data_IF_159366688998
#
_entry.id   IF_159366688998
#
_cell.length_a   1.000
_cell.length_b   1.000
_cell.length_c   1.000
_cell.angle_alpha   90.00
_cell.angle_beta   90.00
_cell.angle_gamma   90.00
#
_symmetry.space_group_name_H-M   'P 1'
#
loop_
_entity.id
_entity.type
_entity.pdbx_description
1 polymer ?
#
# COMPACT_ATOMS: atom_id res chain seq x y z
N UNK A 1 10.45 -0.24 -8.17
CA UNK A 1 11.00 -0.93 -6.61
C UNK A 1 11.52 -2.11 -6.98
N UNK A 2 12.72 -3.04 -6.72
CA UNK A 2 12.69 -4.64 -6.97
C UNK A 2 11.72 -5.60 -6.16
N UNK A 3 11.58 -6.35 -6.32
CA UNK A 3 10.91 -7.47 -5.53
C UNK A 3 10.93 -7.85 -4.45
N UNK A 4 12.40 -8.25 -3.92
CA UNK A 4 13.02 -8.17 -2.75
C UNK A 4 12.33 -7.20 -1.92
N UNK A 5 12.62 -5.68 -2.29
CA UNK A 5 11.99 -4.48 -1.28
C UNK A 5 10.85 -4.50 -1.57
N UNK A 6 9.80 -4.92 -2.40
CA UNK A 6 8.47 -5.28 -2.22
C UNK A 6 8.32 -6.24 -1.23
N UNK A 7 8.70 -7.46 -1.39
CA UNK A 7 8.56 -8.59 -0.15
C UNK A 7 8.83 -8.01 1.46
N UNK A 8 9.81 -6.93 1.44
CA UNK A 8 10.26 -6.49 2.71
C UNK A 8 9.33 -5.19 3.02
N UNK A 9 8.68 -4.70 2.53
CA UNK A 9 7.55 -4.19 2.33
C UNK A 9 6.18 -4.79 3.04
N UNK A 10 5.82 -5.90 2.67
CA UNK A 10 4.82 -6.72 2.74
C UNK A 10 5.15 -6.92 3.93
N UNK A 11 6.22 -7.82 4.47
CA UNK A 11 6.58 -8.14 5.94
C UNK A 11 6.78 -7.10 6.89
N UNK A 12 7.09 -5.65 6.60
CA UNK A 12 6.82 -4.65 7.66
C UNK A 12 5.85 -3.79 7.70
N UNK A 13 5.02 -4.04 6.51
CA UNK A 13 3.15 -2.97 6.14
C UNK A 13 2.33 -3.21 7.54
N UNK A 14 2.62 -4.33 7.94
CA UNK A 14 1.65 -4.91 9.01
C UNK A 14 1.73 -4.45 10.69
N UNK A 15 3.22 -4.06 11.06
CA UNK A 15 3.71 -2.89 11.77
C UNK A 15 2.97 -1.63 11.78
N UNK A 16 2.28 -1.08 10.62
CA UNK A 16 2.08 0.35 10.50
C UNK A 16 0.33 -0.21 10.32
N UNK A 17 -0.47 -1.19 10.61
CA UNK A 17 -1.78 -1.22 10.27
C UNK A 17 -1.82 -1.62 8.56
N UNK A 18 -1.22 -1.56 7.99
CA UNK A 18 -1.06 -2.01 6.36
C UNK A 18 -1.50 -3.92 6.30
N UNK A 19 -1.85 -4.47 5.36
CA UNK A 19 -2.14 -5.38 4.52
C UNK A 19 -2.16 -5.70 3.14
N UNK A 20 -0.41 -5.82 2.55
CA UNK A 20 -0.31 -5.44 1.37
C UNK A 20 -0.41 -7.34 0.89
N UNK A 21 -1.08 -7.60 -0.59
CA UNK A 21 -0.66 -8.95 -1.20
C UNK A 21 0.25 -8.17 -2.47
N UNK A 22 1.07 -8.87 -3.17
CA UNK A 22 2.07 -8.47 -4.26
C UNK A 22 1.91 -10.16 -5.10
N UNK A 23 2.14 -10.00 -6.34
CA UNK A 23 3.15 -10.89 -7.53
C UNK A 23 3.85 -10.18 -8.15
N UNK A 24 5.09 -10.51 -7.43
CA UNK A 24 6.06 -9.93 -8.40
C UNK A 24 6.41 -8.56 -7.62
N UNK A 25 6.35 -7.75 -8.50
CA UNK A 25 6.29 -5.96 -8.33
C UNK A 25 4.99 -5.36 -8.41
N UNK A 26 3.82 -5.98 -8.57
CA UNK A 26 2.34 -5.56 -8.41
C UNK A 26 2.01 -5.98 -7.25
N UNK A 27 1.54 -4.82 -6.59
CA UNK A 27 0.66 -4.72 -5.50
C UNK A 27 -0.73 -5.08 -6.19
N UNK A 28 -1.58 -6.37 -5.38
CA UNK A 28 -2.58 -6.89 -5.34
C UNK A 28 -3.40 -6.80 -4.79
N UNK A 29 -3.07 -6.42 -3.31
CA UNK A 29 -4.24 -5.74 -2.50
C UNK A 29 -3.80 -5.22 -1.66
N UNK A 30 -4.49 -4.15 -1.17
CA UNK A 30 -4.20 -3.32 0.04
C UNK A 30 -5.75 -3.14 0.81
N UNK A 31 -5.50 -3.75 1.92
CA UNK A 31 -6.32 -3.94 3.19
C UNK A 31 -7.36 -4.58 2.96
N UNK A 32 -7.42 -6.08 2.12
CA UNK A 32 -8.75 -6.63 1.94
C UNK A 32 -9.11 -6.03 0.72
N UNK A 33 -9.12 -4.71 -0.25
CA UNK A 33 -9.12 -3.69 -1.34
C UNK A 33 -8.57 -4.79 -2.27
N UNK A 34 -8.80 -5.35 -3.38
CA UNK A 34 -8.29 -5.64 -4.52
C UNK A 34 -7.76 -4.64 -5.74
N UNK A 35 -6.59 -4.29 -5.66
CA UNK A 35 -5.76 -3.60 -6.40
C UNK A 35 -5.14 -4.24 -7.59
N UNK A 36 -4.34 -3.18 -8.56
CA UNK A 36 -3.58 -4.02 -9.38
C UNK A 36 -2.23 -2.59 -9.65
N UNK A 37 -1.29 -2.08 -8.63
CA UNK A 37 -0.35 -1.11 -8.57
C UNK A 37 0.96 -1.69 -8.79
N UNK A 38 1.43 -1.31 -10.02
CA UNK A 38 3.65 -1.60 -10.23
C UNK A 38 4.15 -0.91 -9.62
N UNK A 39 4.59 -0.89 -8.40
CA UNK A 39 5.69 -0.90 -7.40
C UNK A 39 6.76 -0.55 -8.21
N UNK A 40 7.03 -1.51 -9.17
CA UNK A 40 8.67 -0.71 -9.84
C UNK A 40 8.64 0.10 -10.65
N UNK A 41 7.92 1.22 -10.86
CA UNK A 41 7.88 2.44 -11.57
C UNK A 41 8.04 3.41 -10.15
N UNK A 42 8.27 3.05 -8.87
CA UNK A 42 8.29 4.07 -7.99
C UNK A 42 9.90 3.62 -6.96
N UNK A 43 10.50 5.13 -6.88
CA UNK A 43 11.58 4.51 -5.50
C UNK A 43 10.50 4.18 -4.52
N UNK A 44 11.47 3.04 -3.62
CA UNK A 44 10.22 2.59 -2.23
C UNK A 44 10.38 3.93 -1.00
N UNK A 45 10.84 4.76 -0.80
CA UNK A 45 10.44 5.89 -0.14
C UNK A 45 8.99 6.63 -0.89
N UNK A 46 9.33 7.25 -2.34
CA UNK A 46 7.87 7.73 -3.06
C UNK A 46 6.63 6.61 -2.92
N UNK A 47 7.16 5.17 -2.86
CA UNK A 47 5.68 4.07 -2.88
C UNK A 47 5.12 4.45 -1.20
N UNK A 48 6.03 4.41 -0.28
CA UNK A 48 5.42 4.53 1.02
C UNK A 48 4.86 5.58 1.18
N UNK A 49 5.50 6.32 0.76
CA UNK A 49 4.20 8.21 0.76
C UNK A 49 2.85 7.64 0.18
N UNK A 50 3.22 7.33 -1.25
CA UNK A 50 1.72 6.84 -1.89
C UNK A 50 0.85 6.25 -1.09
N UNK A 51 1.54 5.30 -0.39
CA UNK A 51 0.42 4.28 0.41
C UNK A 51 -0.09 4.91 2.04
N UNK A 52 0.65 6.02 2.48
CA UNK A 52 0.26 6.51 3.26
C UNK A 52 -0.93 7.91 2.93
N UNK A 53 -0.61 8.57 1.77
CA UNK A 53 -1.74 9.66 1.49
C UNK A 53 -3.41 8.62 0.81
N UNK A 54 -2.52 7.57 0.43
CA UNK A 54 -3.84 6.64 0.04
C UNK A 54 -5.02 6.35 1.09
N UNK A 55 -4.20 6.07 2.33
CA UNK A 55 -4.55 5.71 3.49
C UNK A 55 -5.57 6.65 4.11
N UNK A 56 -4.73 7.97 3.98
CA UNK A 56 -5.02 9.22 4.97
C UNK A 56 -6.41 9.49 4.05
N UNK A 57 -7.00 9.81 2.77
CA UNK A 57 -7.52 9.95 1.62
C UNK A 57 -8.73 8.95 2.22
N UNK A 58 -8.74 7.56 2.66
CA UNK A 58 -9.58 7.12 2.94
C UNK A 58 -10.18 7.04 4.20
N UNK A 59 -9.59 7.26 5.42
CA UNK A 59 -9.88 7.77 6.43
C UNK A 59 -10.66 8.75 6.64
N UNK A 60 -9.98 9.89 5.57
CA UNK A 60 -10.61 11.40 5.71
C UNK A 60 -12.17 10.48 5.69
N UNK A 61 -12.28 10.17 4.21
CA UNK A 61 -13.78 10.29 3.34
C UNK A 61 -14.55 9.25 4.53
N UNK A 62 -13.71 8.44 5.13
CA UNK A 62 -14.63 7.35 6.08
C UNK A 62 -15.20 8.31 7.21
N UNK A 63 -14.64 9.26 7.79
CA UNK A 63 -14.79 10.03 8.93
C UNK A 63 -15.84 11.03 8.30
N UNK A 64 -15.98 11.78 7.44
CA UNK A 64 -17.08 12.54 6.82
C UNK A 64 -18.17 11.65 6.41
N UNK A 65 -18.27 10.83 5.81
CA UNK A 65 -19.04 9.57 6.14
C UNK A 65 -20.01 8.93 7.16
N UNK A 66 -19.51 9.29 7.93
CA UNK A 66 -20.04 9.20 9.55
C UNK A 66 -21.25 9.85 9.53
N UNK A 67 -22.54 9.41 9.08
CA UNK A 67 -23.62 9.63 9.82
C UNK A 67 -24.21 9.00 10.61
#
# INVERSE_FOLDING_TARGET
MTQAQVDRLCEIAPKYGLQLKHQGTIITEINGAPTSFDASTYMPDQFVDLLAQMIATKMKADLWQWQ
#
